data_IF_557146489925
#
_entry.id   IF_557146489925
#
_cell.length_a   1.000
_cell.length_b   1.000
_cell.length_c   1.000
_cell.angle_alpha   90.00
_cell.angle_beta   90.00
_cell.angle_gamma   90.00
#
_symmetry.space_group_name_H-M   'P 1'
#
loop_
_entity.id
_entity.type
_entity.pdbx_description
1 polymer ?
#
# COMPACT_ATOMS: atom_id res chain seq x y z
N UNK A 1 -2.72 -12.88 24.65
CA UNK A 1 -1.85 -11.54 24.52
C UNK A 1 -2.49 -11.23 23.26
N UNK A 2 -2.78 -9.78 22.89
CA UNK A 2 -2.90 -9.79 21.33
C UNK A 2 -2.26 -8.31 21.14
N UNK A 3 -1.46 -8.47 19.95
CA UNK A 3 -0.31 -7.82 19.62
C UNK A 3 0.85 -7.32 19.30
N UNK A 4 1.62 -7.27 18.20
CA UNK A 4 2.65 -7.11 18.13
C UNK A 4 3.99 -6.93 18.73
N UNK A 5 4.56 -7.52 18.99
CA UNK A 5 5.72 -7.65 19.88
C UNK A 5 7.41 -7.13 19.02
N UNK A 6 8.07 -5.99 19.32
CA UNK A 6 9.30 -5.85 18.46
C UNK A 6 9.98 -5.21 19.39
N UNK A 7 11.64 -5.32 19.30
CA UNK A 7 12.73 -4.99 20.20
C UNK A 7 13.37 -4.31 19.21
N UNK A 8 14.06 -3.41 19.32
CA UNK A 8 15.24 -2.92 18.74
C UNK A 8 16.50 -2.33 19.94
N UNK A 9 17.42 -2.00 19.86
CA UNK A 9 18.36 -2.27 20.77
C UNK A 9 18.85 -0.56 20.42
N UNK A 10 18.42 0.30 21.61
CA UNK A 10 18.29 1.68 21.90
C UNK A 10 19.35 2.33 22.58
N UNK A 11 19.70 3.29 22.84
CA UNK A 11 20.88 3.92 23.61
C UNK A 11 19.64 4.35 24.86
N UNK A 12 19.77 4.54 26.18
CA UNK A 12 19.31 4.36 27.20
C UNK A 12 18.88 5.71 27.32
N UNK A 13 18.76 6.95 26.77
CA UNK A 13 18.79 8.27 26.86
C UNK A 13 17.16 8.31 26.05
N UNK A 14 17.51 7.35 24.77
CA UNK A 14 16.23 7.82 23.72
C UNK A 14 15.49 6.06 24.56
N UNK A 15 15.51 5.58 25.08
CA UNK A 15 14.41 5.09 25.64
C UNK A 15 13.44 5.15 26.35
N UNK A 16 14.38 6.02 27.16
CA UNK A 16 13.54 6.80 28.71
C UNK A 16 13.03 7.89 27.63
N UNK A 17 13.29 8.70 26.97
CA UNK A 17 12.36 9.50 26.10
C UNK A 17 11.29 9.04 25.61
N UNK A 18 11.12 7.98 25.44
CA UNK A 18 10.63 7.17 24.17
C UNK A 18 9.11 6.78 25.42
N UNK A 19 9.85 5.97 26.62
CA UNK A 19 8.95 5.72 27.67
C UNK A 19 7.87 6.82 28.47
N UNK A 20 8.68 7.85 28.48
CA UNK A 20 8.23 9.00 28.75
C UNK A 20 7.17 10.25 28.20
N UNK A 21 7.51 10.05 26.71
CA UNK A 21 6.24 10.43 26.07
C UNK A 21 5.63 9.33 25.44
N UNK A 22 5.63 7.80 25.52
CA UNK A 22 4.36 7.34 25.20
C UNK A 22 3.21 7.35 25.87
N UNK A 23 2.24 8.05 25.13
CA UNK A 23 0.68 7.71 25.94
C UNK A 23 0.60 6.36 25.53
N UNK A 24 0.41 5.80 26.42
CA UNK A 24 0.47 4.33 27.21
C UNK A 24 -1.42 4.30 27.44
N UNK A 25 -2.05 4.30 26.46
CA UNK A 25 -3.29 3.64 26.61
C UNK A 25 -3.38 2.71 26.08
N UNK A 26 -2.58 1.49 27.17
CA UNK A 26 -3.40 0.36 27.44
C UNK A 26 -4.39 0.42 28.38
N UNK A 27 -4.97 -1.02 28.21
CA UNK A 27 -6.60 -1.05 28.49
C UNK A 27 -6.59 -1.03 29.90
N UNK A 28 -7.90 -0.35 30.27
CA UNK A 28 -8.04 0.36 31.88
C UNK A 28 -7.60 -0.31 32.89
N UNK A 29 -6.57 0.32 33.09
CA UNK A 29 -6.01 0.36 34.74
C UNK A 29 -6.55 0.67 35.38
N UNK A 30 -7.24 0.81 36.42
CA UNK A 30 -7.89 1.37 37.39
C UNK A 30 -6.92 2.34 38.14
N UNK A 31 -6.08 2.46 37.52
CA UNK A 31 -4.98 3.41 38.37
C UNK A 31 -5.18 4.93 38.08
N UNK A 32 -5.61 5.13 39.66
CA UNK A 32 -6.67 6.68 40.16
C UNK A 32 -5.52 8.13 39.12
N UNK A 33 -5.97 8.97 38.53
CA UNK A 33 -4.92 9.68 38.50
C UNK A 33 -4.15 10.44 39.11
N UNK A 34 -3.43 10.84 38.83
CA UNK A 34 -2.14 11.70 39.97
C UNK A 34 -2.83 12.92 40.68
N UNK A 35 -4.16 13.06 40.11
CA UNK A 35 -4.73 14.49 40.59
C UNK A 35 -5.01 14.00 41.74
N UNK A 36 -6.18 12.62 41.94
CA UNK A 36 -7.03 11.71 42.77
C UNK A 36 -6.75 11.34 44.15
N UNK A 37 -5.40 11.18 43.69
CA UNK A 37 -3.90 10.89 44.81
C UNK A 37 -3.41 11.76 45.68
N UNK A 38 -3.52 13.20 44.91
CA UNK A 38 -3.07 13.88 45.40
C UNK A 38 -4.43 14.66 46.12
N UNK A 39 -5.23 14.64 46.01
CA UNK A 39 -6.62 15.31 46.64
C UNK A 39 -6.94 14.31 47.81
N UNK A 40 -6.57 12.76 47.65
CA UNK A 40 -7.27 12.41 48.91
C UNK A 40 -6.03 11.93 49.68
N UNK A 41 -4.60 12.38 49.69
CA UNK A 41 -3.33 13.07 50.82
C UNK A 41 -3.83 14.17 51.27
N UNK A 42 -4.46 15.14 50.79
CA UNK A 42 -4.69 16.64 51.15
C UNK A 42 -5.68 16.75 52.07
N UNK A 43 -6.73 15.96 51.64
CA UNK A 43 -8.47 16.01 51.77
C UNK A 43 -8.70 15.16 52.67
N UNK A 44 -9.13 14.94 53.82
CA UNK A 44 -9.45 13.80 54.60
C UNK A 44 -10.88 14.06 54.57
N UNK A 45 -11.19 13.79 53.20
CA UNK A 45 -12.67 13.82 52.51
C UNK A 45 -12.76 12.32 52.47
N UNK A 46 -13.67 11.82 53.45
CA UNK A 46 -13.84 10.03 53.16
C UNK A 46 -14.94 9.83 51.92
N UNK A 47 -14.48 8.64 51.38
CA UNK A 47 -15.02 8.12 49.78
C UNK A 47 -16.17 8.34 49.84
N UNK A 48 -17.33 8.23 50.88
CA UNK A 48 -18.85 9.03 50.52
C UNK A 48 -19.01 10.09 50.03
N UNK A 49 -18.07 10.88 50.40
CA UNK A 49 -18.19 12.66 50.22
C UNK A 49 -18.18 12.83 48.59
N UNK A 50 -16.78 11.80 48.36
CA UNK A 50 -17.05 12.33 46.66
C UNK A 50 -17.61 11.85 45.79
N UNK A 51 -18.48 10.35 46.25
CA UNK A 51 -19.96 9.46 45.80
C UNK A 51 -20.86 10.66 45.59
N UNK A 52 -21.06 11.76 46.52
CA UNK A 52 -22.07 12.35 46.88
C UNK A 52 -22.02 13.58 45.77
N UNK A 53 -20.44 14.32 45.80
CA UNK A 53 -20.17 15.18 44.77
C UNK A 53 -20.48 15.13 43.60
N UNK A 54 -19.83 13.05 43.03
CA UNK A 54 -19.98 13.08 41.48
C UNK A 54 -21.52 12.78 41.31
N UNK A 55 -22.22 12.27 42.25
CA UNK A 55 -23.76 12.41 42.17
C UNK A 55 -24.19 13.64 41.83
N UNK A 56 -23.49 14.60 42.81
CA UNK A 56 -24.09 16.11 42.61
C UNK A 56 -23.67 16.69 40.96
N UNK A 57 -21.84 16.74 40.75
CA UNK A 57 -21.34 16.70 39.04
C UNK A 57 -22.67 16.03 38.05
N UNK A 58 -22.94 14.95 38.47
CA UNK A 58 -23.51 13.74 37.31
C UNK A 58 -25.09 14.42 37.29
N UNK A 59 -25.71 14.98 38.35
CA UNK A 59 -27.03 15.77 38.39
C UNK A 59 -26.84 17.48 37.88
N UNK A 60 -25.93 17.94 38.43
CA UNK A 60 -25.31 19.34 37.68
C UNK A 60 -24.82 18.62 36.35
N UNK A 61 -25.45 17.94 35.35
CA UNK A 61 -24.24 17.60 33.99
C UNK A 61 -23.64 18.51 33.57
N UNK A 62 -22.24 18.43 33.49
CA UNK A 62 -21.69 19.20 32.73
C UNK A 62 -22.12 19.57 31.58
N UNK A 63 -23.30 20.93 31.58
CA UNK A 63 -23.42 21.53 30.19
C UNK A 63 -22.35 21.37 29.12
N UNK A 64 -22.08 20.12 28.76
CA UNK A 64 -21.31 20.10 27.41
C UNK A 64 -22.12 21.39 26.50
N UNK A 65 -21.38 22.30 26.63
CA UNK A 65 -21.91 23.54 25.34
C UNK A 65 -21.76 22.68 24.32
N UNK A 66 -23.22 22.37 23.93
CA UNK A 66 -23.96 22.10 23.11
C UNK A 66 -24.12 22.77 21.81
N UNK A 67 -23.57 23.00 20.90
CA UNK A 67 -22.94 23.88 19.82
C UNK A 67 -22.11 23.48 19.15
N UNK A 68 -21.34 21.88 19.74
CA UNK A 68 -20.53 21.24 18.35
C UNK A 68 -21.32 20.26 17.43
N UNK A 69 -21.30 19.55 16.36
CA UNK A 69 -21.81 18.51 16.28
C UNK A 69 -20.85 17.71 16.76
N UNK A 70 -21.32 16.46 17.14
CA UNK A 70 -20.61 15.38 17.46
C UNK A 70 -19.76 14.90 16.57
N UNK A 71 -18.19 15.30 16.79
CA UNK A 71 -17.00 15.11 16.41
C UNK A 71 -17.12 13.10 16.51
N UNK A 72 -17.35 12.58 15.60
CA UNK A 72 -16.76 11.02 15.46
C UNK A 72 -15.55 10.72 15.63
N UNK A 73 -15.36 9.75 15.96
CA UNK A 73 -13.93 9.24 16.54
C UNK A 73 -13.75 8.57 15.13
N UNK A 74 -12.02 9.34 14.62
CA UNK A 74 -11.63 8.56 13.21
C UNK A 74 -11.49 7.14 13.33
N UNK A 75 -11.95 6.43 12.56
CA UNK A 75 -12.03 4.97 12.25
C UNK A 75 -10.49 5.03 12.04
N UNK A 76 -9.78 4.07 12.61
CA UNK A 76 -8.51 3.49 12.87
C UNK A 76 -8.34 2.98 11.37
N UNK A 77 -6.71 2.95 11.23
CA UNK A 77 -6.53 2.26 9.81
C UNK A 77 -7.66 2.73 8.59
N UNK A 78 -7.62 3.73 8.22
CA UNK A 78 -7.73 4.79 6.79
C UNK A 78 -6.69 4.99 5.77
N UNK A 79 -6.32 4.53 5.08
CA UNK A 79 -5.60 4.81 3.76
C UNK A 79 -6.11 5.26 2.83
N UNK A 80 -4.99 6.20 2.02
CA UNK A 80 -5.46 6.53 0.49
C UNK A 80 -4.59 5.85 0.11
N UNK A 81 -3.49 4.97 0.35
CA UNK A 81 -2.77 4.14 -0.87
C UNK A 81 -2.09 2.98 0.26
N UNK A 82 -2.00 2.03 -0.27
CA UNK A 82 -1.35 0.71 0.33
C UNK A 82 -0.47 0.37 -0.93
N UNK A 83 0.81 -0.25 -0.56
CA UNK A 83 1.61 -1.18 -1.36
C UNK A 83 1.71 -2.46 -0.64
N UNK A 84 1.91 -3.41 -1.76
CA UNK A 84 1.90 -4.94 -1.20
C UNK A 84 3.11 -5.56 -2.50
N UNK A 85 3.64 -6.23 -1.39
CA UNK A 85 4.96 -6.43 -2.09
C UNK A 85 5.93 -5.62 -2.86
N UNK A 86 5.49 -4.62 -2.15
CA UNK A 86 6.67 -3.08 -2.71
C UNK A 86 7.64 -3.28 -2.61
N UNK A 87 8.24 -4.08 -1.52
CA UNK A 87 10.37 -4.14 -1.41
C UNK A 87 10.79 -2.84 -0.73
N UNK A 88 11.19 -2.30 -2.08
CA UNK A 88 11.92 -0.66 -1.44
C UNK A 88 10.63 0.43 -1.53
N UNK A 89 9.47 0.18 -1.61
CA UNK A 89 8.21 1.09 -0.66
C UNK A 89 8.46 2.56 -1.72
N UNK A 90 8.76 2.38 -2.86
CA UNK A 90 9.10 3.64 -3.06
C UNK A 90 7.73 4.27 -4.09
N UNK A 91 6.42 3.70 -4.14
CA UNK A 91 5.58 3.48 -4.69
C UNK A 91 4.81 4.52 -3.47
N UNK A 92 4.99 4.49 -1.82
CA UNK A 92 4.71 4.16 -0.98
C UNK A 92 5.10 5.88 -0.56
N UNK A 93 6.43 6.02 -0.78
CA UNK A 93 7.34 7.17 -0.57
C UNK A 93 6.40 8.29 -1.77
N UNK A 94 6.69 8.44 -2.97
CA UNK A 94 6.07 8.76 -4.13
C UNK A 94 4.39 9.66 -3.79
N UNK A 95 3.98 8.59 -3.47
CA UNK A 95 2.38 8.81 -2.89
C UNK A 95 2.20 9.74 -1.61
N UNK A 96 3.33 9.58 -0.34
CA UNK A 96 3.24 10.07 0.75
C UNK A 96 3.52 11.75 0.58
N UNK A 97 4.64 11.70 -0.82
CA UNK A 97 5.12 13.30 -1.33
C UNK A 97 3.66 13.99 -1.75
N UNK A 98 2.94 13.45 -2.11
CA UNK A 98 1.66 13.88 -2.93
C UNK A 98 0.86 14.56 -2.22
N UNK A 99 0.85 14.10 -0.48
CA UNK A 99 -0.19 14.32 0.38
C UNK A 99 -0.85 12.92 0.67
N UNK A 100 -0.74 11.92 0.39
CA UNK A 100 -1.99 11.02 0.45
C UNK A 100 -1.56 10.54 2.21
N UNK A 101 -2.58 9.65 2.74
CA UNK A 101 -2.30 9.20 3.72
C UNK A 101 -1.97 7.06 3.51
N UNK A 102 -0.44 7.40 3.82
CA UNK A 102 -0.23 5.88 3.34
C UNK A 102 -0.09 4.79 4.17
N UNK A 103 -0.34 4.03 3.80
CA UNK A 103 -0.40 2.67 4.89
C UNK A 103 0.83 2.04 5.23
N UNK A 104 1.20 1.00 5.85
CA UNK A 104 2.58 0.22 5.76
C UNK A 104 2.53 -0.56 4.35
N UNK A 105 4.03 -0.66 4.40
CA UNK A 105 4.66 -1.21 2.80
C UNK A 105 4.08 -3.02 3.55
N UNK A 106 3.71 -3.49 2.78
CA UNK A 106 3.44 -5.18 3.29
C UNK A 106 4.29 -6.21 2.52
N UNK A 107 5.22 -6.05 2.89
CA UNK A 107 6.54 -6.97 2.55
C UNK A 107 7.23 -7.81 3.38
N UNK A 108 7.26 -9.27 2.86
CA UNK A 108 8.01 -10.17 3.79
C UNK A 108 9.29 -9.86 4.48
N UNK A 109 10.27 -8.79 3.45
CA UNK A 109 11.67 -7.92 4.05
C UNK A 109 11.57 -6.84 4.90
N UNK A 110 10.19 -6.83 5.47
CA UNK A 110 10.35 -5.45 6.71
C UNK A 110 10.04 -6.59 8.12
N UNK A 111 8.76 -7.60 7.79
CA UNK A 111 8.11 -8.63 9.07
C UNK A 111 8.17 -10.05 8.23
N UNK A 112 8.01 -10.71 9.23
CA UNK A 112 7.68 -12.23 9.08
C UNK A 112 5.91 -11.83 8.93
N UNK A 113 5.23 -11.15 9.98
CA UNK A 113 4.29 -10.84 9.97
C UNK A 113 3.14 -10.46 8.73
N UNK A 114 4.31 -10.22 7.15
CA UNK A 114 3.84 -9.77 6.23
C UNK A 114 3.89 -10.79 5.07
N UNK A 115 4.16 -12.14 5.47
CA UNK A 115 4.00 -13.27 4.85
C UNK A 115 2.89 -13.55 4.34
N UNK A 116 2.70 -13.15 2.85
CA UNK A 116 1.34 -13.16 2.50
C UNK A 116 1.04 -14.97 2.45
N UNK A 117 1.85 -16.25 2.03
CA UNK A 117 1.98 -17.28 2.01
C UNK A 117 1.66 -18.10 3.03
N UNK A 118 1.41 -17.67 4.60
CA UNK A 118 1.21 -18.18 5.63
C UNK A 118 -0.19 -18.74 5.91
N UNK A 119 -0.35 -19.90 6.40
CA UNK A 119 -1.86 -20.88 6.28
C UNK A 119 -2.00 -20.53 7.33
N UNK A 120 -1.59 -19.98 8.54
CA UNK A 120 -2.31 -20.18 9.93
C UNK A 120 -3.61 -19.36 10.03
N UNK A 121 -4.41 -20.02 10.25
CA UNK A 121 -5.79 -20.19 10.56
C UNK A 121 -6.69 -19.45 9.43
N UNK A 122 -6.16 -19.56 8.50
CA UNK A 122 -6.47 -18.42 7.08
C UNK A 122 -5.71 -17.54 7.15
N UNK A 123 -5.15 -17.16 6.09
CA UNK A 123 -4.17 -15.79 5.92
C UNK A 123 -4.97 -14.26 6.51
N UNK A 124 -4.61 -14.14 7.42
CA UNK A 124 -4.72 -13.01 8.80
C UNK A 124 -4.18 -12.04 8.04
N UNK A 125 -3.28 -12.00 7.51
CA UNK A 125 -2.74 -10.53 5.99
C UNK A 125 -3.47 -10.74 5.00
N UNK A 126 -3.34 -11.85 3.95
CA UNK A 126 -4.49 -12.01 3.39
C UNK A 126 -6.08 -11.79 3.55
N UNK A 127 -6.63 -11.92 4.56
CA UNK A 127 -7.51 -11.69 5.05
C UNK A 127 -8.07 -10.34 5.64
N UNK A 128 -7.01 -9.35 6.43
CA UNK A 128 -7.01 -8.27 6.29
C UNK A 128 -7.08 -7.37 5.75
N UNK A 129 -5.94 -7.71 4.59
CA UNK A 129 -5.58 -7.16 3.10
C UNK A 129 -7.58 -6.62 2.34
N UNK A 130 -8.14 -8.08 2.33
CA UNK A 130 -9.23 -7.94 1.86
C UNK A 130 -10.34 -7.62 2.53
N UNK A 131 -10.51 -7.50 4.09
CA UNK A 131 -11.03 -6.77 4.60
C UNK A 131 -11.37 -4.91 4.39
N UNK A 132 -10.05 -4.77 4.65
CA UNK A 132 -9.38 -3.49 4.29
C UNK A 132 -10.05 -3.10 2.76
N UNK A 133 -9.93 -3.50 1.91
CA UNK A 133 -10.65 -3.48 0.43
C UNK A 133 -11.49 -3.16 0.25
N UNK A 134 -12.41 -4.76 1.07
CA UNK A 134 -13.78 -4.49 1.21
C UNK A 134 -14.76 -3.59 1.31
N UNK A 135 -14.18 -2.99 2.82
CA UNK A 135 -14.78 -2.16 3.80
C UNK A 135 -14.70 -0.33 3.77
N UNK A 136 -13.80 -0.34 2.08
CA UNK A 136 -13.07 0.68 1.46
C UNK A 136 -12.38 1.72 2.47
N UNK A 137 -11.44 0.70 3.23
CA UNK A 137 -10.62 1.29 4.21
C UNK A 137 -9.11 2.23 3.60
N UNK A 138 -9.37 1.30 2.33
CA UNK A 138 -7.87 2.04 1.05
C UNK A 138 -8.91 1.78 0.18
N UNK A 139 -8.03 2.93 -0.31
CA UNK A 139 -8.74 4.04 -1.78
C UNK A 139 -7.81 3.50 -2.93
N UNK A 140 -6.71 3.00 -2.79
CA UNK A 140 -5.92 2.59 -4.08
C UNK A 140 -5.18 1.28 -3.04
N UNK A 141 -4.44 0.41 -4.21
CA UNK A 141 -3.50 -0.43 -3.86
C UNK A 141 -2.61 -0.68 -4.74
N UNK A 142 -1.47 -0.60 -4.79
CA UNK A 142 -0.49 -1.18 -5.54
C UNK A 142 0.37 -2.78 -5.14
N UNK A 143 0.15 -3.63 -5.77
CA UNK A 143 0.31 -5.33 -5.72
C UNK A 143 1.33 -5.08 -6.77
N UNK A 144 3.22 -5.82 -6.66
CA UNK A 144 3.70 -6.21 -7.22
C UNK A 144 4.43 -7.26 -6.73
N UNK A 145 3.46 -9.10 -6.90
CA UNK A 145 3.96 -9.87 -6.05
C UNK A 145 5.24 -10.34 -6.86
N UNK A 146 6.07 -10.79 -6.36
CA UNK A 146 7.50 -11.66 -6.81
C UNK A 146 7.26 -12.35 -7.89
N UNK A 147 8.07 -12.04 -9.00
CA UNK A 147 8.16 -12.45 -10.35
C UNK A 147 8.93 -13.68 -10.88
N UNK A 148 9.50 -13.91 -9.80
CA UNK A 148 10.92 -14.68 -9.87
C UNK A 148 11.00 -15.95 -10.50
N UNK A 149 9.55 -16.93 -10.59
CA UNK A 149 9.69 -18.15 -11.14
C UNK A 149 8.89 -17.43 -12.17
N UNK A 150 8.01 -16.76 -12.83
CA UNK A 150 7.52 -16.55 -13.68
C UNK A 150 8.37 -15.70 -14.52
N UNK A 151 9.66 -15.41 -14.64
CA UNK A 151 10.64 -14.63 -15.23
C UNK A 151 11.08 -15.48 -16.49
N UNK A 152 11.55 -14.69 -17.79
CA UNK A 152 12.07 -16.18 -18.93
C UNK A 152 13.19 -16.06 -18.48
N UNK A 153 13.97 -15.49 -17.86
CA UNK A 153 15.16 -15.82 -17.34
C UNK A 153 15.39 -16.90 -16.45
N UNK A 154 14.19 -17.29 -15.84
CA UNK A 154 14.28 -18.09 -14.69
C UNK A 154 14.56 -19.50 -15.01
N UNK A 155 16.54 -19.68 -14.51
CA UNK A 155 17.40 -20.90 -14.67
C UNK A 155 17.45 -22.02 -13.28
N UNK A 156 16.72 -22.70 -13.28
CA UNK A 156 16.69 -23.95 -14.58
C UNK A 156 14.91 -23.14 -14.62
N UNK A 157 14.21 -23.60 -15.38
CA UNK A 157 13.13 -22.83 -15.96
C UNK A 157 11.68 -23.92 -15.21
N UNK A 158 11.08 -23.79 -14.25
CA UNK A 158 10.08 -24.69 -13.76
C UNK A 158 8.72 -24.44 -14.09
N UNK A 159 8.39 -23.12 -15.41
CA UNK A 159 7.23 -22.88 -15.85
C UNK A 159 7.50 -22.50 -17.64
N UNK A 160 6.75 -22.59 -18.24
CA UNK A 160 6.62 -22.30 -19.78
C UNK A 160 5.49 -21.30 -20.07
N UNK A 161 5.44 -20.85 -21.42
CA UNK A 161 4.02 -19.91 -21.56
C UNK A 161 3.02 -20.58 -21.86
N UNK A 162 3.11 -22.37 -22.25
CA UNK A 162 1.75 -23.06 -22.59
C UNK A 162 1.47 -23.66 -21.06
N UNK A 163 2.63 -23.88 -20.15
CA UNK A 163 1.79 -24.29 -18.73
C UNK A 163 2.40 -23.46 -17.56
N UNK A 164 1.92 -22.30 -17.39
CA UNK A 164 2.08 -20.91 -16.73
C UNK A 164 2.16 -21.03 -15.05
N UNK A 165 1.18 -22.46 -14.71
CA UNK A 165 0.72 -22.54 -13.61
C UNK A 165 2.49 -23.33 -13.25
N UNK A 166 3.50 -23.90 -13.58
CA UNK A 166 4.66 -24.96 -13.30
C UNK A 166 4.41 -26.20 -13.97
N UNK A 167 5.47 -26.81 -14.24
CA UNK A 167 5.46 -28.31 -14.58
C UNK A 167 5.35 -29.14 -13.50
N UNK A 168 5.89 -28.77 -12.07
CA UNK A 168 5.77 -30.01 -11.26
C UNK A 168 5.47 -28.37 -9.64
N UNK A 169 4.11 -28.88 -9.73
CA UNK A 169 3.28 -27.95 -8.16
C UNK A 169 3.60 -28.09 -7.14
N UNK A 170 4.65 -29.60 -6.66
CA UNK A 170 5.43 -29.72 -5.45
C UNK A 170 6.49 -29.14 -5.47
N UNK A 171 6.98 -28.60 -6.49
CA UNK A 171 8.43 -27.65 -6.31
C UNK A 171 8.07 -26.36 -5.57
N UNK A 172 8.75 -26.32 -4.51
CA UNK A 172 8.65 -24.89 -3.72
C UNK A 172 8.91 -23.80 -4.57
N UNK A 173 9.52 -23.43 -5.56
CA UNK A 173 9.34 -22.45 -6.09
C UNK A 173 8.69 -22.08 -6.60
N UNK A 174 7.45 -23.13 -7.47
CA UNK A 174 6.30 -23.08 -8.75
C UNK A 174 5.26 -22.89 -7.78
N UNK A 175 5.25 -23.43 -5.82
CA UNK A 175 4.03 -23.90 -5.47
C UNK A 175 4.28 -22.29 -4.48
N UNK A 176 5.40 -21.51 -3.69
CA UNK A 176 5.70 -20.38 -3.54
C UNK A 176 5.10 -19.12 -4.83
N UNK A 177 5.97 -19.20 -5.92
CA UNK A 177 5.16 -18.20 -6.87
C UNK A 177 3.77 -18.66 -7.10
N UNK A 178 3.43 -19.44 -7.37
CA UNK A 178 1.44 -19.52 -7.54
C UNK A 178 0.64 -18.72 -6.70
N UNK A 179 1.26 -18.97 -5.19
CA UNK A 179 0.54 -18.87 -4.22
C UNK A 179 0.67 -17.03 -3.97
N UNK A 180 1.76 -16.68 -4.45
CA UNK A 180 1.84 -15.20 -4.34
C UNK A 180 1.16 -14.65 -5.40
N UNK A 181 1.20 -14.86 -6.59
CA UNK A 181 0.56 -14.49 -7.97
C UNK A 181 -0.74 -14.51 -7.71
N UNK A 182 -1.91 -15.56 -7.30
CA UNK A 182 -2.76 -16.00 -6.90
C UNK A 182 -3.60 -14.93 -5.49
N UNK A 183 -2.76 -14.57 -4.62
CA UNK A 183 -2.96 -13.57 -3.61
C UNK A 183 -3.01 -12.23 -4.18
N UNK A 184 -2.06 -12.27 -5.10
CA UNK A 184 -1.83 -10.46 -5.82
C UNK A 184 -3.26 -10.57 -6.58
N UNK A 185 -3.75 -11.80 -7.58
CA UNK A 185 -4.81 -11.52 -8.27
C UNK A 185 -5.82 -11.87 -7.67
N UNK A 186 -6.08 -11.84 -6.06
CA UNK A 186 -7.60 -11.92 -5.83
C UNK A 186 -7.36 -10.85 -5.06
N UNK A 187 -6.47 -10.32 -4.43
CA UNK A 187 -6.34 -8.81 -3.92
C UNK A 187 -7.21 -7.80 -5.16
N UNK A 188 -6.08 -7.80 -6.57
CA UNK A 188 -6.85 -6.70 -7.21
C UNK A 188 -8.69 -7.26 -7.56
N UNK A 189 -8.66 -8.50 -7.96
CA UNK A 189 -10.30 -9.18 -7.67
C UNK A 189 -11.28 -8.49 -6.92
N UNK A 190 -10.81 -8.45 -6.04
CA UNK A 190 -11.46 -7.56 -4.26
C UNK A 190 -11.69 -6.24 -4.51
N UNK A 191 -10.84 -5.67 -4.68
CA UNK A 191 -10.72 -4.04 -5.18
C UNK A 191 -11.08 -3.80 -6.13
N UNK A 192 -11.71 -4.66 -7.14
CA UNK A 192 -12.50 -4.08 -8.56
C UNK A 192 -13.90 -4.12 -7.70
N UNK A 193 -14.62 -5.51 -7.16
CA UNK A 193 -16.06 -5.51 -6.96
C UNK A 193 -15.75 -4.43 -5.92
N UNK A 194 -14.90 -4.10 -4.80
CA UNK A 194 -15.15 -3.18 -4.10
C UNK A 194 -15.09 -1.34 -4.51
N UNK A 195 -15.07 -1.50 -5.29
CA UNK A 195 -14.68 -0.35 -6.08
C UNK A 195 -13.56 0.67 -5.57
N UNK A 196 -12.49 -0.41 -5.26
CA UNK A 196 -10.89 0.52 -4.97
C UNK A 196 -10.41 0.46 -6.05
N UNK A 197 -9.22 1.61 -6.52
CA UNK A 197 -8.31 1.16 -7.48
C UNK A 197 -7.29 0.34 -7.60
N UNK A 198 -7.14 -0.64 -8.15
CA UNK A 198 -5.66 -1.59 -8.01
C UNK A 198 -5.10 -1.96 -9.21
N UNK A 199 -3.96 -1.67 -8.57
CA UNK A 199 -2.99 -1.98 -9.78
C UNK A 199 -1.85 -3.14 -9.37
N UNK A 200 -1.86 -4.12 -10.51
CA UNK A 200 -0.92 -5.20 -10.15
C UNK A 200 0.37 -5.00 -11.49
N UNK A 201 1.32 -4.86 -10.79
CA UNK A 201 2.47 -5.39 -11.76
C UNK A 201 3.36 -6.25 -11.77
N UNK A 202 3.42 -6.96 -13.19
CA UNK A 202 4.99 -7.96 -13.84
C UNK A 202 4.97 -7.19 -14.67
N UNK A 203 6.78 -7.55 -14.78
CA UNK A 203 7.09 -7.58 -15.90
C UNK A 203 7.20 -8.08 -17.41
N UNK A 204 7.36 -7.31 -18.42
CA UNK A 204 5.74 -7.66 -19.69
C UNK A 204 5.78 -9.02 -20.28
N UNK A 205 7.90 -9.86 -20.03
CA UNK A 205 7.34 -11.28 -20.74
C UNK A 205 7.41 -12.24 -19.79
N UNK A 206 7.24 -11.57 -18.83
CA UNK A 206 6.32 -12.56 -17.13
C UNK A 206 5.42 -13.79 -17.73
N UNK A 207 5.61 -14.68 -17.45
CA UNK A 207 4.59 -15.95 -18.08
C UNK A 207 3.24 -15.88 -16.49
N UNK A 208 3.37 -15.16 -15.96
CA UNK A 208 1.92 -15.01 -14.81
C UNK A 208 1.05 -14.68 -15.85
N UNK A 209 1.12 -13.34 -16.30
CA UNK A 209 0.40 -12.63 -17.39
C UNK A 209 -0.70 -13.80 -18.19
N UNK A 210 0.37 -15.16 -18.34
CA UNK A 210 -0.56 -16.59 -18.98
C UNK A 210 -1.37 -17.11 -17.91
N UNK A 211 -1.58 -16.88 -17.16
CA UNK A 211 -2.46 -17.49 -15.98
C UNK A 211 -3.72 -17.88 -16.31
N UNK A 212 -4.41 -18.42 -16.24
CA UNK A 212 -5.93 -18.82 -16.46
C UNK A 212 -7.07 -17.47 -15.48
N UNK A 213 -6.27 -17.35 -14.57
CA UNK A 213 -6.78 -16.41 -13.69
C UNK A 213 -6.58 -15.03 -14.27
N UNK A 214 -5.44 -14.51 -14.68
CA UNK A 214 -5.27 -13.15 -15.40
C UNK A 214 -6.12 -12.91 -16.28
N UNK A 215 -6.56 -14.26 -17.43
CA UNK A 215 -6.88 -13.91 -18.86
C UNK A 215 -8.66 -13.84 -18.38
N UNK A 216 -8.64 -14.39 -17.53
CA UNK A 216 -10.16 -14.21 -16.80
C UNK A 216 -10.28 -12.65 -15.98
N UNK A 217 -9.85 -12.65 -15.64
CA UNK A 217 -9.84 -10.99 -14.96
C UNK A 217 -9.96 -10.11 -16.34
N UNK A 218 -9.15 -10.18 -17.25
CA UNK A 218 -8.89 -9.27 -19.07
C UNK A 218 -10.60 -9.38 -19.34
N UNK A 219 -11.37 -10.18 -18.84
CA UNK A 219 -12.96 -10.27 -19.51
C UNK A 219 -14.10 -9.80 -18.46
N UNK A 220 -13.28 -8.86 -17.60
CA UNK A 220 -14.31 -8.23 -16.51
C UNK A 220 -14.29 -7.14 -17.01
N UNK A 221 -15.79 -6.10 -16.33
CA UNK A 221 -15.26 -4.77 -16.81
C UNK A 221 -15.06 -3.86 -15.72
N UNK A 222 -14.07 -3.18 -15.82
CA UNK A 222 -13.40 -2.16 -14.71
C UNK A 222 -11.86 -2.78 -14.87
N UNK A 223 -11.56 -4.02 -15.35
CA UNK A 223 -9.91 -4.46 -15.58
C UNK A 223 -9.29 -4.08 -16.68
N UNK A 224 -8.45 -2.92 -16.77
CA UNK A 224 -7.58 -2.73 -17.91
C UNK A 224 -6.11 -3.46 -18.02
N UNK A 225 -5.61 -3.51 -18.86
CA UNK A 225 -4.13 -3.89 -18.92
C UNK A 225 -3.70 -2.83 -19.66
N UNK A 226 -2.06 -2.56 -19.25
CA UNK A 226 -1.60 -1.62 -19.96
C UNK A 226 -0.24 -1.94 -20.25
N UNK A 227 0.42 -1.62 -21.01
CA UNK A 227 1.61 -2.14 -21.06
C UNK A 227 3.42 -1.15 -21.29
N UNK A 228 3.41 -0.34 -19.81
CA UNK A 228 4.23 1.36 -20.46
C UNK A 228 6.03 0.38 -20.39
N UNK A 229 6.58 1.87 -20.77
CA UNK A 229 8.13 1.31 -20.37
C UNK A 229 8.52 2.62 -19.70
N UNK A 230 9.89 2.25 -18.93
CA UNK A 230 10.17 3.16 -17.85
C UNK A 230 11.03 4.24 -18.79
N UNK A 231 11.73 4.13 -19.60
CA UNK A 231 12.36 4.90 -20.72
C UNK A 231 10.77 5.78 -21.29
N UNK A 232 9.86 5.67 -21.53
CA UNK A 232 8.97 6.75 -21.31
C UNK A 232 8.37 7.65 -21.06
N UNK A 233 8.92 7.69 -19.43
CA UNK A 233 8.89 8.61 -18.13
C UNK A 233 10.34 8.51 -17.80
N UNK A 234 11.61 8.74 -18.91
CA UNK A 234 12.46 9.65 -18.26
C UNK A 234 13.66 8.78 -17.94
N UNK A 235 13.31 7.12 -17.87
CA UNK A 235 14.50 6.20 -17.62
C UNK A 235 15.34 5.96 -18.29
N UNK A 236 16.76 6.22 -17.97
CA UNK A 236 17.99 5.65 -18.78
C UNK A 236 18.02 4.03 -19.50
N UNK A 237 17.21 3.13 -18.42
CA UNK A 237 16.58 1.41 -19.19
C UNK A 237 15.46 1.50 -19.35
N UNK A 238 15.39 0.47 -20.48
CA UNK A 238 14.40 -0.16 -21.31
C UNK A 238 13.68 -1.25 -20.73
N UNK A 239 13.28 -0.85 -19.19
CA UNK A 239 12.44 -1.98 -18.81
C UNK A 239 10.83 -1.89 -19.05
N UNK A 240 10.18 -2.78 -19.55
CA UNK A 240 8.70 -2.85 -19.80
C UNK A 240 8.29 -4.07 -19.05
N UNK A 241 6.85 -3.17 -18.26
CA UNK A 241 6.27 -3.35 -17.80
C UNK A 241 4.58 -4.17 -17.95
N UNK A 242 4.29 -4.85 -17.74
CA UNK A 242 2.36 -4.92 -17.42
C UNK A 242 1.45 -4.55 -16.35
N UNK A 243 0.84 -3.62 -16.44
CA UNK A 243 0.04 -3.38 -15.22
C UNK A 243 -1.34 -3.64 -15.66
N UNK A 244 -2.07 -4.36 -14.68
CA UNK A 244 -3.55 -4.87 -14.67
C UNK A 244 -4.18 -4.11 -13.61
N UNK A 245 -4.94 -3.44 -13.89
CA UNK A 245 -5.60 -2.42 -13.50
C UNK A 245 -7.07 -2.51 -13.59
N UNK A 246 -7.38 -2.42 -11.98
CA UNK A 246 -9.05 -2.15 -11.85
C UNK A 246 -9.33 -0.62 -11.04
N UNK A 247 -10.82 -0.59 -11.43
CA UNK A 247 -11.55 0.39 -11.34
C UNK A 247 -10.60 1.71 -11.84
N UNK A 248 -9.71 1.87 -12.81
CA UNK A 248 -8.93 2.78 -12.72
C UNK A 248 -8.74 2.97 -14.73
N UNK A 249 -8.80 4.48 -15.03
CA UNK A 249 -8.63 4.44 -16.90
C UNK A 249 -7.07 4.38 -16.81
N UNK A 250 -6.13 3.62 -17.43
CA UNK A 250 -4.90 3.45 -17.70
C UNK A 250 -4.09 4.59 -18.60
N UNK A 251 -4.95 5.17 -19.30
CA UNK A 251 -4.25 6.06 -20.58
C UNK A 251 -3.43 7.36 -20.17
N UNK A 252 -2.97 8.05 -19.30
CA UNK A 252 -1.94 8.35 -18.79
C UNK A 252 -0.40 7.29 -18.88
N UNK A 253 -0.50 6.37 -18.91
CA UNK A 253 0.50 5.45 -18.67
C UNK A 253 0.98 4.61 -19.92
N UNK A 254 -0.09 4.70 -20.95
CA UNK A 254 -0.21 4.01 -22.06
C UNK A 254 0.91 3.85 -23.17
N UNK A 255 2.06 5.10 -22.50
CA UNK A 255 2.79 5.17 -23.21
C UNK A 255 4.02 4.45 -23.47
N UNK A 256 4.05 4.55 -24.71
CA UNK A 256 5.43 3.94 -25.69
C UNK A 256 6.27 4.88 -26.69
N UNK A 257 7.70 4.46 -26.08
CA UNK A 257 8.21 5.63 -27.24
C UNK A 257 8.58 4.81 -28.18
N UNK A 258 8.16 4.90 -29.37
CA UNK A 258 8.17 4.68 -31.13
C UNK A 258 9.45 4.78 -31.14
N UNK A 259 10.33 4.27 -31.22
CA UNK A 259 12.19 4.11 -32.04
C UNK A 259 11.58 4.84 -33.56
N UNK A 260 11.03 6.23 -34.08
CA UNK A 260 11.49 6.11 -35.81
C UNK A 260 12.84 6.10 -35.73
N UNK A 261 13.21 5.17 -36.23
CA UNK A 261 14.83 5.28 -36.78
C UNK A 261 14.14 6.19 -38.49
N UNK A 262 14.58 7.08 -38.22
CA UNK A 262 15.18 8.55 -39.60
C UNK A 262 16.51 7.82 -40.16
N UNK A 263 16.14 7.61 -40.90
CA UNK A 263 17.49 7.28 -42.05
C UNK A 263 17.89 8.88 -42.09
N UNK A 264 18.93 9.43 -41.71
CA UNK A 264 19.88 10.42 -42.08
C UNK A 264 20.38 11.53 -40.82
N UNK A 265 21.42 11.52 -40.70
CA UNK A 265 22.33 12.17 -40.46
C UNK A 265 22.38 13.24 -39.61
N UNK A 266 22.78 12.93 -38.16
CA UNK A 266 23.41 14.57 -37.55
C UNK A 266 22.40 15.11 -36.72
N UNK A 267 21.73 14.61 -35.99
CA UNK A 267 21.07 15.97 -34.80
C UNK A 267 20.52 14.46 -33.67
N UNK A 268 20.95 14.81 -32.41
CA UNK A 268 20.73 14.04 -31.05
C UNK A 268 19.07 14.28 -31.08
N UNK A 269 18.30 13.32 -30.27
CA UNK A 269 17.12 13.06 -30.20
C UNK A 269 16.22 14.33 -29.71
N UNK A 270 15.71 14.85 -30.17
CA UNK A 270 14.58 16.37 -30.35
C UNK A 270 13.74 15.49 -29.75
N UNK A 271 13.73 15.78 -28.52
CA UNK A 271 12.15 15.31 -27.88
C UNK A 271 11.09 16.72 -28.21
N UNK A 272 9.88 16.84 -28.97
CA UNK A 272 9.16 17.48 -29.31
C UNK A 272 7.80 16.73 -28.88
N UNK A 273 7.25 17.35 -27.96
CA UNK A 273 5.08 16.56 -27.73
C UNK A 273 4.60 17.87 -27.40
N UNK A 274 3.62 17.83 -28.37
CA UNK A 274 2.44 18.57 -28.04
C UNK A 274 1.59 18.42 -27.06
N UNK A 275 1.49 19.35 -25.80
CA UNK A 275 0.43 19.15 -24.85
C UNK A 275 -0.48 19.87 -25.41
N UNK A 276 -2.01 18.43 -25.37
CA UNK A 276 -3.04 18.72 -26.09
C UNK A 276 -3.74 19.14 -24.60
N UNK A 277 -4.27 20.03 -24.09
CA UNK A 277 -4.76 20.55 -22.70
C UNK A 277 -6.42 19.62 -22.87
N UNK A 278 -6.31 18.89 -22.03
CA UNK A 278 -7.47 18.98 -21.02
C UNK A 278 -7.87 18.72 -19.73
N UNK A 279 -8.86 19.70 -19.45
CA UNK A 279 -9.56 19.97 -18.05
C UNK A 279 -9.24 21.55 -17.68
N UNK A 280 -10.62 21.85 -17.57
CA UNK A 280 -10.76 23.85 -16.74
C UNK A 280 -12.18 23.11 -16.11
N UNK A 281 -12.20 23.45 -15.02
CA UNK A 281 -13.17 23.66 -13.82
C UNK A 281 -12.75 22.09 -13.05
N UNK A 282 -13.25 22.09 -11.93
CA UNK A 282 -13.91 23.42 -10.71
C UNK A 282 -12.63 23.08 -9.26
N UNK A 283 -12.27 24.62 -9.17
CA UNK A 283 -12.11 24.45 -7.29
C UNK A 283 -12.92 24.55 -6.38
N UNK A 284 -12.71 23.23 -6.12
CA UNK A 284 -13.43 22.13 -4.39
C UNK A 284 -12.35 21.79 -3.87
N UNK A 285 -11.82 22.05 -2.60
CA UNK A 285 -10.95 21.51 -2.03
C UNK A 285 -11.08 19.92 -1.47
N UNK A 286 -11.70 19.01 -2.13
CA UNK A 286 -12.10 17.30 -2.14
C UNK A 286 -11.45 16.52 -3.50
N UNK A 287 -9.74 16.23 -3.00
CA UNK A 287 -9.47 15.47 -4.15
C UNK A 287 -10.49 13.96 -4.37
N UNK A 288 -11.20 14.70 -5.73
CA UNK A 288 -12.16 13.42 -6.32
C UNK A 288 -11.42 11.60 -6.90
N UNK A 289 -12.07 11.07 -6.57
CA UNK A 289 -11.57 9.67 -7.07
C UNK A 289 -10.41 9.64 -8.33
N UNK A 290 -10.87 10.17 -9.15
CA UNK A 290 -9.87 10.83 -10.46
C UNK A 290 -8.27 10.95 -10.54
N UNK A 291 -7.91 11.84 -9.31
CA UNK A 291 -7.25 12.62 -8.88
C UNK A 291 -6.06 11.51 -8.36
N UNK A 292 -6.57 10.63 -7.50
CA UNK A 292 -5.89 9.71 -6.89
C UNK A 292 -5.44 8.99 -7.86
N UNK A 293 -6.53 7.97 -8.92
CA UNK A 293 -6.25 7.55 -9.86
C UNK A 293 -4.62 8.36 -10.73
N UNK A 294 -4.82 8.90 -11.56
CA UNK A 294 -3.80 9.35 -11.64
C UNK A 294 -2.74 9.75 -11.51
N UNK A 295 -2.60 9.93 -9.79
CA UNK A 295 -1.26 10.19 -9.03
C UNK A 295 -0.64 8.60 -8.75
N UNK A 296 -1.26 7.67 -8.78
CA UNK A 296 -0.81 6.65 -8.79
C UNK A 296 0.00 6.11 -9.55
N UNK A 297 -0.85 6.13 -10.72
CA UNK A 297 -0.02 5.81 -12.52
C UNK A 297 0.95 6.85 -12.47
N UNK A 298 1.22 8.46 -12.65
CA UNK A 298 1.91 8.93 -13.09
C UNK A 298 3.21 8.53 -11.24
N UNK A 299 3.02 8.38 -10.55
CA UNK A 299 3.83 8.31 -9.66
C UNK A 299 4.54 6.55 -10.07
N UNK A 300 4.20 5.43 -10.50
CA UNK A 300 4.69 4.74 -11.12
C UNK A 300 5.42 4.80 -12.25
N UNK A 301 5.08 5.92 -12.86
CA UNK A 301 5.99 6.40 -14.17
C UNK A 301 7.12 6.91 -14.14
N UNK A 302 7.07 7.57 -13.24
CA UNK A 302 8.23 8.51 -12.48
C UNK A 302 9.27 7.94 -11.35
N UNK A 303 8.67 6.39 -11.23
CA UNK A 303 9.59 5.70 -10.20
C UNK A 303 10.36 5.27 -10.50
N UNK A 304 10.77 4.97 -11.61
CA UNK A 304 12.36 4.46 -12.11
C UNK A 304 13.24 5.47 -12.85
N UNK A 305 13.33 6.64 -12.74
CA UNK A 305 14.50 7.58 -12.89
C UNK A 305 15.44 7.42 -11.76
N UNK A 306 14.95 7.32 -10.24
CA UNK A 306 15.91 7.28 -9.47
C UNK A 306 16.35 6.06 -8.24
N UNK A 307 15.91 4.85 -8.76
CA UNK A 307 16.61 3.59 -8.44
C UNK A 307 17.09 2.09 -9.03
N UNK A 308 18.21 3.33 -10.08
CA UNK A 308 19.51 2.80 -10.22
C UNK A 308 20.64 3.25 -9.94
N UNK A 309 20.72 3.80 -8.88
CA UNK A 309 22.34 4.55 -8.06
C UNK A 309 22.06 3.12 -7.17
N UNK A 310 21.04 2.47 -6.66
CA UNK A 310 21.10 1.37 -5.27
C UNK A 310 21.59 0.05 -6.08
N UNK A 311 21.26 -0.50 -7.11
CA UNK A 311 21.16 -1.52 -7.50
C UNK A 311 23.18 -2.06 -8.45
N UNK A 312 23.81 -1.00 -8.45
CA UNK A 312 25.21 -1.02 -8.49
C UNK A 312 26.14 -1.22 -7.56
N UNK A 313 25.70 -1.25 -6.17
CA UNK A 313 26.37 -1.31 -4.97
C UNK A 313 26.49 -3.08 -4.39
N UNK A 314 25.25 -3.53 -4.64
CA UNK A 314 25.29 -5.18 -4.07
C UNK A 314 25.60 -6.15 -4.95
N UNK A 315 26.55 -6.03 -5.31
CA UNK A 315 27.08 -7.47 -6.81
C UNK A 315 28.71 -7.38 -6.38
N UNK A 316 28.91 -6.41 -5.19
CA UNK A 316 30.42 -6.94 -4.86
C UNK A 316 30.61 -6.93 -3.14
N UNK A 317 30.53 -8.14 -2.92
CA UNK A 317 30.61 -8.67 -1.29
C UNK A 317 30.58 -9.89 -0.77
#
# INVERSE_FOLDING_TARGET
EKGASCSCDVKEEVSRAIWLSGDFKGNRSFLQSWPRTFIREFEAAEEEDWEKKQRRVAKKGLQRRRGGPPVERPLAQLFDFLEVCGRSGVLSDEMSCRGYVVGPIIDITYSKQYDLISDRVFGWLPGWLLFMIQHKRIRATAIEPPCTSFSPAARPAVRSYKEPRGFCKENPKVWVGNRLAFRGLALLWAALYAEVFGLLETPRRSKMVWLQEWLYLLTLEGIREVSPASCAFGSIRQKEFRFLTANTVPDSVSRRREILFSSGLLSGPICSFKREELIKGSDDGLRTGSSLSLDLLDSMASFRQNSISLYGAADKG
#
